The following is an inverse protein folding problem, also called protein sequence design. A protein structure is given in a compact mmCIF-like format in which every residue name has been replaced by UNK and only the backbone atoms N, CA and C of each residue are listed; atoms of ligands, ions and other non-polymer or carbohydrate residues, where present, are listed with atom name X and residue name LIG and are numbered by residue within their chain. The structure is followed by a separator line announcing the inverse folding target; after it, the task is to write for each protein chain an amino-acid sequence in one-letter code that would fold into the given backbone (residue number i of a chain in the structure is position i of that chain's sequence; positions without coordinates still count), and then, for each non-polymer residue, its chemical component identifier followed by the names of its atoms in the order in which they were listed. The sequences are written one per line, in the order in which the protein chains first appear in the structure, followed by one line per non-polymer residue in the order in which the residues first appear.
data_IF_285719489966
#
_entry.id   IF_285719489966
#
_cell.length_a   1.000
_cell.length_b   1.000
_cell.length_c   1.000
_cell.angle_alpha   90.00
_cell.angle_beta   90.00
_cell.angle_gamma   90.00
#
_symmetry.space_group_name_H-M   'P 1'
#
loop_
_entity.id
_entity.type
_entity.pdbx_description
1 polymer ?
#
# COMPACT_ATOMS: atom_id res chain seq x y z
N UNK A 1 -18.50 -86.77 -18.36
CA UNK A 1 -17.80 -86.00 -18.21
C UNK A 1 -18.55 -84.63 -17.62
N UNK A 2 -18.83 -84.76 -16.19
CA UNK A 2 -19.45 -83.35 -15.99
C UNK A 2 -17.76 -81.99 -15.63
N UNK A 3 -18.17 -81.00 -16.30
CA UNK A 3 -17.59 -80.00 -16.37
C UNK A 3 -17.67 -78.99 -14.90
N UNK A 4 -16.17 -78.78 -14.31
CA UNK A 4 -16.27 -78.31 -12.94
C UNK A 4 -16.06 -77.01 -13.16
N UNK A 5 -16.75 -75.91 -12.91
CA UNK A 5 -16.51 -74.24 -13.33
C UNK A 5 -16.73 -73.88 -11.27
N UNK A 6 -15.71 -72.93 -11.44
CA UNK A 6 -15.32 -72.42 -10.27
C UNK A 6 -16.55 -71.29 -10.48
N UNK A 7 -16.94 -70.37 -8.78
CA UNK A 7 -17.38 -69.39 -8.97
C UNK A 7 -16.23 -68.16 -8.98
N UNK A 8 -16.96 -66.87 -9.95
CA UNK A 8 -16.35 -65.35 -10.24
C UNK A 8 -16.41 -64.92 -8.99
N UNK A 9 -15.08 -64.44 -8.24
CA UNK A 9 -14.43 -64.09 -7.43
C UNK A 9 -14.98 -62.30 -7.86
N UNK A 10 -15.83 -61.87 -7.27
CA UNK A 10 -15.71 -60.10 -7.73
C UNK A 10 -14.90 -59.20 -6.71
N UNK A 11 -14.02 -58.46 -7.40
CA UNK A 11 -13.23 -57.49 -6.60
C UNK A 11 -13.89 -56.60 -6.05
N UNK A 12 -14.18 -56.43 -4.51
CA UNK A 12 -14.94 -55.41 -3.96
C UNK A 12 -13.57 -54.04 -3.65
N UNK A 13 -13.82 -53.18 -4.98
CA UNK A 13 -13.25 -52.34 -4.63
C UNK A 13 -13.26 -50.90 -3.75
N UNK A 14 -12.73 -51.52 -2.58
CA UNK A 14 -12.63 -50.32 -1.05
C UNK A 14 -12.46 -48.95 -1.99
N UNK A 15 -12.86 -48.51 -1.87
CA UNK A 15 -12.80 -46.42 -2.06
C UNK A 15 -12.48 -46.61 -0.68
N UNK A 16 -11.01 -45.71 -0.34
CA UNK A 16 -10.38 -44.75 0.46
C UNK A 16 -11.73 -43.45 0.80
N UNK A 17 -12.13 -43.25 2.25
CA UNK A 17 -12.99 -42.06 1.99
C UNK A 17 -12.26 -41.22 1.26
N UNK A 18 -12.66 -40.44 0.36
CA UNK A 18 -12.47 -39.27 -0.20
C UNK A 18 -11.72 -37.73 0.95
N UNK A 19 -10.82 -37.96 0.90
CA UNK A 19 -9.91 -36.65 1.29
C UNK A 19 -10.84 -35.48 1.38
N UNK A 20 -11.37 -34.96 2.18
CA UNK A 20 -12.37 -33.82 2.18
C UNK A 20 -11.16 -32.60 1.05
N UNK A 21 -11.78 -32.68 -0.29
CA UNK A 21 -11.23 -31.43 -0.57
C UNK A 21 -11.99 -30.29 -0.53
N UNK A 22 -11.67 -29.76 0.56
CA UNK A 22 -11.72 -28.91 1.30
C UNK A 22 -11.79 -27.68 0.08
N UNK A 23 -12.59 -27.50 -0.68
CA UNK A 23 -12.42 -26.58 -1.71
C UNK A 23 -12.16 -25.18 -1.11
N UNK A 24 -11.25 -24.32 -1.47
CA UNK A 24 -10.43 -23.02 -1.06
C UNK A 24 -11.78 -22.30 -1.06
N UNK A 25 -12.81 -21.81 0.07
CA UNK A 25 -13.64 -21.05 0.12
C UNK A 25 -13.29 -19.52 -0.46
N UNK A 26 -14.03 -19.46 -0.75
CA UNK A 26 -13.94 -17.53 -0.93
C UNK A 26 -13.51 -17.06 0.29
N UNK A 27 -13.65 -17.37 1.24
CA UNK A 27 -13.58 -16.66 2.87
C UNK A 27 -12.05 -16.93 2.87
N UNK A 28 -11.00 -18.28 2.53
CA UNK A 28 -9.73 -18.45 2.90
C UNK A 28 -8.98 -17.12 1.64
N UNK A 29 -9.39 -17.31 0.22
CA UNK A 29 -8.52 -16.03 -0.46
C UNK A 29 -9.12 -14.01 0.08
N UNK A 30 -9.84 -14.37 0.42
CA UNK A 30 -9.80 -13.03 0.98
C UNK A 30 -9.27 -12.93 2.40
N UNK A 31 -9.22 -14.15 3.34
CA UNK A 31 -8.16 -13.33 4.52
C UNK A 31 -6.61 -13.34 3.95
N UNK A 32 -6.14 -13.88 2.58
CA UNK A 32 -5.16 -14.10 2.58
C UNK A 32 -4.76 -12.68 2.01
N UNK A 33 -5.55 -11.99 0.95
CA UNK A 33 -5.48 -10.19 0.26
C UNK A 33 -5.32 -9.79 1.37
N UNK A 34 -6.43 -9.79 2.20
CA UNK A 34 -6.60 -8.85 3.55
C UNK A 34 -5.16 -9.41 4.83
N UNK A 35 -4.90 -10.30 5.10
CA UNK A 35 -3.33 -10.68 5.33
C UNK A 35 -2.39 -9.64 4.64
N UNK A 36 -2.18 -9.79 3.47
CA UNK A 36 -1.36 -9.30 1.82
C UNK A 36 -1.15 -7.62 2.10
N UNK A 37 -2.23 -7.21 2.47
CA UNK A 37 -2.83 -5.55 2.93
C UNK A 37 -2.39 -5.51 4.00
N UNK A 38 -2.74 -5.51 4.86
CA UNK A 38 -2.35 -5.44 6.26
C UNK A 38 -0.55 -5.40 6.55
N UNK A 39 0.37 -6.73 5.86
CA UNK A 39 1.26 -6.60 6.43
C UNK A 39 1.99 -5.32 5.24
N UNK A 40 1.14 -5.33 3.67
CA UNK A 40 1.77 -3.95 3.08
C UNK A 40 2.05 -2.44 4.02
N UNK A 41 0.78 -2.41 4.22
CA UNK A 41 0.40 -1.45 5.24
C UNK A 41 1.19 -1.04 6.41
N UNK A 42 1.32 -1.76 7.00
CA UNK A 42 2.32 -2.58 8.60
C UNK A 42 3.60 -2.01 8.50
N UNK A 43 3.86 -2.94 6.94
CA UNK A 43 5.11 -2.56 6.56
C UNK A 43 5.93 -1.17 6.10
N UNK A 44 4.87 -0.55 5.10
CA UNK A 44 4.73 0.64 5.16
C UNK A 44 4.91 1.78 6.18
N UNK A 45 4.09 1.52 7.28
CA UNK A 45 3.58 2.30 8.55
C UNK A 45 4.93 2.04 9.42
N UNK A 46 5.97 0.82 9.69
CA UNK A 46 6.94 0.89 10.11
C UNK A 46 8.08 1.85 9.55
N UNK A 47 8.28 1.80 7.72
CA UNK A 47 8.84 3.14 7.59
C UNK A 47 9.11 4.55 7.98
N UNK A 48 7.58 4.72 8.81
CA UNK A 48 7.60 6.22 8.84
C UNK A 48 8.28 6.81 10.13
N UNK A 49 8.30 8.00 9.67
CA UNK A 49 9.28 9.04 10.38
C UNK A 49 8.87 9.33 11.90
N UNK A 50 8.91 9.41 12.92
CA UNK A 50 8.69 9.95 14.22
C UNK A 50 7.96 11.26 14.27
N UNK A 51 6.58 11.49 14.60
CA UNK A 51 5.46 12.13 14.46
C UNK A 51 6.12 13.70 15.29
N UNK A 52 6.87 13.65 16.18
CA UNK A 52 7.15 14.73 17.11
C UNK A 52 7.94 15.36 15.82
N UNK A 53 8.71 14.72 15.07
CA UNK A 53 10.21 15.20 14.02
C UNK A 53 9.24 15.93 13.25
N UNK A 54 8.58 15.33 12.84
CA UNK A 54 7.53 16.13 11.53
C UNK A 54 6.73 17.19 12.32
N UNK A 55 6.20 17.20 13.64
CA UNK A 55 5.81 18.56 14.20
C UNK A 55 6.39 19.57 14.59
N UNK A 56 7.79 19.24 14.31
CA UNK A 56 8.62 20.29 15.50
C UNK A 56 8.56 21.80 14.48
N UNK A 57 8.53 22.43 15.35
CA UNK A 57 7.59 23.61 15.28
C UNK A 57 9.07 24.54 15.31
N UNK A 58 10.15 24.33 16.70
CA UNK A 58 11.83 24.91 16.15
C UNK A 58 12.19 24.59 14.63
N UNK A 59 11.86 23.81 13.83
CA UNK A 59 12.50 23.57 12.77
C UNK A 59 11.80 24.38 11.71
N UNK A 60 10.45 25.47 11.88
CA UNK A 60 10.02 26.24 10.91
C UNK A 60 10.53 27.66 10.68
N UNK A 61 10.97 27.81 9.45
CA UNK A 61 11.46 29.01 9.41
C UNK A 61 11.10 29.50 7.66
N UNK A 62 10.85 31.10 7.72
CA UNK A 62 10.44 31.38 6.33
C UNK A 62 11.68 31.48 4.89
N UNK A 63 11.49 30.75 4.02
CA UNK A 63 12.11 30.79 2.70
C UNK A 63 12.33 31.88 2.35
N UNK A 64 13.10 32.36 1.94
CA UNK A 64 14.13 33.78 1.49
C UNK A 64 13.34 33.91 -0.07
N UNK A 65 13.33 32.67 -0.47
CA UNK A 65 12.60 32.90 -2.07
C UNK A 65 12.37 31.57 -2.58
N UNK A 66 11.93 31.37 -3.59
CA UNK A 66 10.92 29.74 -4.23
C UNK A 66 11.67 28.96 -5.03
N UNK A 67 12.86 29.65 -5.11
CA UNK A 67 13.64 27.66 -5.35
C UNK A 67 14.76 27.51 -4.20
N UNK A 68 14.63 28.48 -2.97
CA UNK A 68 15.02 27.37 -1.54
C UNK A 68 13.43 26.80 -1.20
N UNK A 69 12.27 27.63 -1.40
CA UNK A 69 10.98 26.67 -0.81
C UNK A 69 10.76 25.19 -1.87
N UNK A 70 11.04 25.40 -2.96
CA UNK A 70 11.15 24.23 -3.88
C UNK A 70 12.49 23.07 -3.56
N UNK A 71 13.25 23.52 -3.12
CA UNK A 71 14.00 22.84 -2.90
C UNK A 71 14.02 22.07 -1.28
N UNK A 72 13.62 23.19 -0.49
CA UNK A 72 13.17 22.29 0.90
C UNK A 72 12.32 21.42 0.81
N UNK A 73 11.16 21.53 -0.26
CA UNK A 73 9.66 20.81 -0.21
C UNK A 73 10.46 19.55 -1.06
N UNK A 74 11.13 19.55 -2.11
CA UNK A 74 11.86 18.17 -2.71
C UNK A 74 12.65 17.59 -1.30
N UNK A 75 13.82 18.03 -0.70
CA UNK A 75 14.20 17.45 0.88
C UNK A 75 13.16 16.71 1.89
N UNK A 76 12.61 17.57 2.05
CA UNK A 76 11.39 17.33 3.21
C UNK A 76 10.43 16.20 2.72
N UNK A 77 9.90 16.18 0.93
CA UNK A 77 9.78 15.21 0.85
C UNK A 77 10.03 13.43 0.45
N UNK A 78 11.08 13.39 0.56
CA UNK A 78 11.85 12.10 0.17
C UNK A 78 12.06 11.74 1.77
N UNK A 79 12.27 13.11 2.88
CA UNK A 79 12.39 12.38 4.41
C UNK A 79 11.79 11.97 4.76
N UNK A 80 9.72 12.81 4.82
CA UNK A 80 8.69 12.17 5.01
C UNK A 80 7.86 11.93 4.54
N UNK A 81 8.25 11.41 3.42
CA UNK A 81 7.17 10.58 2.16
C UNK A 81 5.69 9.84 3.07
N UNK A 82 6.56 8.69 3.95
CA UNK A 82 5.30 8.21 4.48
C UNK A 82 4.58 8.85 5.33
N UNK A 83 5.09 9.55 6.03
CA UNK A 83 3.93 10.51 6.89
C UNK A 83 3.21 11.69 6.14
N UNK A 84 3.54 12.07 5.00
CA UNK A 84 2.80 12.77 3.90
C UNK A 84 2.00 11.91 3.27
N UNK A 85 2.43 11.31 2.36
CA UNK A 85 0.87 9.99 2.51
C UNK A 85 0.27 9.04 3.63
N UNK A 86 0.74 9.47 4.72
CA UNK A 86 -0.40 9.29 5.57
C UNK A 86 -1.26 10.75 5.73
N UNK A 87 -0.78 11.90 6.11
CA UNK A 87 -1.72 12.95 5.64
C UNK A 87 -2.96 12.96 4.63
N UNK A 88 -2.04 13.56 3.49
CA UNK A 88 -2.82 13.18 2.49
C UNK A 88 -4.23 11.81 2.64
N UNK A 89 -3.63 10.92 2.83
CA UNK A 89 -4.45 9.41 3.18
C UNK A 89 -5.92 9.74 4.16
N UNK A 90 -5.60 10.76 5.38
CA UNK A 90 -6.22 10.92 6.07
C UNK A 90 -7.05 12.27 6.11
N UNK A 91 -6.78 13.19 5.08
CA UNK A 91 -7.85 14.15 4.18
C UNK A 91 -8.50 13.60 3.10
N UNK A 92 -8.62 12.88 2.64
CA UNK A 92 -9.42 12.21 1.94
C UNK A 92 -10.23 11.05 2.66
N UNK A 93 -9.94 10.60 3.74
CA UNK A 93 -10.43 9.82 4.56
C UNK A 93 -11.78 10.88 5.24
N UNK A 94 -11.01 11.69 6.28
CA UNK A 94 -11.83 12.25 6.70
C UNK A 94 -13.10 13.27 5.42
N UNK A 95 -12.35 13.42 4.13
CA UNK A 95 -13.12 14.54 3.39
C UNK A 95 -14.69 12.84 2.77
N UNK A 96 -14.16 12.16 2.78
CA UNK A 96 -15.17 11.01 2.49
C UNK A 96 -16.62 10.52 3.67
N UNK A 97 -15.92 10.51 4.30
CA UNK A 97 -16.65 10.66 5.84
C UNK A 97 -17.47 11.63 5.99
N UNK A 98 -17.30 12.85 6.00
CA UNK A 98 -17.79 13.85 5.77
C UNK A 98 -18.99 14.08 4.62
N UNK A 99 -18.87 13.09 3.69
CA UNK A 99 -19.90 12.74 2.64
C UNK A 99 -20.67 11.87 2.41
N UNK A 100 -21.63 11.59 3.69
CA UNK A 100 -22.24 10.11 3.74
C UNK A 100 -23.31 9.32 2.90
N UNK A 101 -23.74 10.66 2.14
CA UNK A 101 -24.51 10.26 0.71
C UNK A 101 -23.87 9.67 -0.40
N UNK A 102 -22.91 10.07 -0.40
CA UNK A 102 -21.63 9.54 -1.45
C UNK A 102 -20.80 8.81 -1.10
N UNK A 103 -20.80 8.24 0.24
CA UNK A 103 -19.86 7.09 1.08
C UNK A 103 -21.18 5.56 1.24
N UNK A 104 -22.30 6.02 1.46
CA UNK A 104 -23.55 4.99 1.23
C UNK A 104 -23.52 4.67 -0.29
N UNK A 105 -23.91 5.36 -1.32
CA UNK A 105 -23.65 5.02 -2.88
C UNK A 105 -22.46 3.95 -3.59
N UNK A 106 -21.18 4.60 -2.92
CA UNK A 106 -19.91 4.23 -3.30
C UNK A 106 -19.84 2.69 -2.48
N UNK A 107 -20.55 2.62 -1.51
CA UNK A 107 -20.90 1.39 -0.39
C UNK A 107 -21.43 0.55 -1.09
N UNK A 108 -22.74 1.15 -1.58
CA UNK A 108 -23.73 -0.30 -2.31
C UNK A 108 -23.16 -0.56 -3.68
N UNK A 109 -22.99 0.35 -4.47
CA UNK A 109 -21.53 -0.17 -5.76
C UNK A 109 -20.63 -0.95 -5.58
N UNK A 110 -20.13 -0.89 -4.62
CA UNK A 110 -18.39 -1.85 -4.09
C UNK A 110 -19.52 -2.88 -3.67
N UNK A 111 -20.42 -3.14 -2.61
CA UNK A 111 -21.04 -4.35 -2.45
C UNK A 111 -22.08 -5.19 -3.45
N UNK A 112 -22.28 -4.13 -4.53
CA UNK A 112 -22.69 -4.91 -5.59
C UNK A 112 -21.60 -6.11 -6.29
N UNK A 113 -20.52 -4.85 -6.95
CA UNK A 113 -19.40 -5.57 -7.16
C UNK A 113 -18.78 -6.93 -6.43
N UNK A 114 -18.60 -6.93 -5.02
CA UNK A 114 -18.30 -7.99 -4.22
C UNK A 114 -19.13 -9.25 -4.03
N UNK A 115 -20.36 -8.74 -4.12
CA UNK A 115 -21.03 -10.11 -4.21
C UNK A 115 -21.66 -10.84 -5.53
N UNK A 116 -21.42 -9.97 -6.41
CA UNK A 116 -21.42 -10.29 -8.26
C UNK A 116 -20.36 -11.43 -8.46
N UNK A 117 -19.26 -11.00 -8.10
CA UNK A 117 -17.92 -11.42 -8.33
C UNK A 117 -16.85 -12.03 -7.62
N UNK A 118 -17.13 -11.87 -6.51
CA UNK A 118 -16.61 -12.54 -5.46
C UNK A 118 -17.31 -13.83 -4.71
N UNK A 119 -18.55 -13.15 -4.31
CA UNK A 119 -19.39 -14.40 -3.10
C UNK A 119 -20.12 -15.17 -4.47
N UNK A 120 -20.50 -14.47 -5.55
CA UNK A 120 -21.17 -15.36 -6.28
C UNK A 120 -20.80 -16.25 -6.97
N UNK A 121 -20.32 -17.56 -6.78
CA UNK A 121 -20.28 -18.80 -7.46
C UNK A 121 -20.03 -19.04 -9.08
N UNK A 122 -19.12 -19.74 -9.99
CA UNK A 122 -19.75 -19.73 -10.88
C UNK A 122 -20.63 -20.70 -11.58
N UNK A 123 -20.95 -21.39 -10.47
CA UNK A 123 -22.48 -22.74 -10.66
C UNK A 123 -23.51 -22.28 -10.27
N UNK A 124 -23.85 -20.91 -9.96
CA UNK A 124 -25.19 -20.03 -9.54
C UNK A 124 -25.70 -20.08 -10.85
N UNK A 125 -27.32 -20.30 -10.58
CA UNK A 125 -28.15 -19.68 -11.87
C UNK A 125 -27.99 -18.14 -12.06
N UNK A 126 -28.24 -18.21 -13.42
CA UNK A 126 -28.12 -16.51 -13.94
C UNK A 126 -29.33 -15.66 -13.08
N UNK A 127 -28.88 -14.02 -13.29
CA UNK A 127 -29.29 -13.26 -12.20
C UNK A 127 -30.91 -13.00 -12.83
N UNK A 128 -31.93 -13.31 -12.16
CA UNK A 128 -33.56 -13.46 -13.05
C UNK A 128 -34.12 -12.58 -11.78
N UNK A 129 -34.75 -11.49 -12.52
CA UNK A 129 -35.74 -10.62 -12.33
C UNK A 129 -36.92 -10.08 -13.08
N UNK A 130 -37.80 -10.03 -12.26
CA UNK A 130 -38.92 -10.10 -12.60
C UNK A 130 -39.33 -11.56 -13.81
N UNK A 131 -38.64 -12.67 -13.74
CA UNK A 131 -38.57 -14.00 -14.64
C UNK A 131 -38.11 -13.44 -15.88
N UNK A 132 -37.56 -12.64 -15.97
CA UNK A 132 -35.96 -12.92 -17.65
C UNK A 132 -34.98 -13.02 -16.57
N UNK A 133 -34.27 -13.77 -17.07
CA UNK A 133 -33.02 -14.16 -16.63
C UNK A 133 -32.19 -12.81 -17.75
N UNK A 134 -30.78 -12.68 -16.98
CA UNK A 134 -30.11 -11.67 -17.45
C UNK A 134 -28.29 -12.36 -17.74
N UNK A 135 -27.90 -12.42 -18.94
CA UNK A 135 -26.63 -12.94 -19.16
C UNK A 135 -25.71 -12.01 -18.24
N UNK A 136 -24.37 -12.86 -17.75
CA UNK A 136 -23.02 -12.10 -17.26
C UNK A 136 -23.09 -10.83 -17.64
N UNK A 137 -22.97 -10.74 -19.43
CA UNK A 137 -22.84 -9.86 -20.37
C UNK A 137 -23.82 -8.37 -19.86
N UNK A 138 -24.88 -8.57 -20.11
CA UNK A 138 -25.86 -7.60 -19.15
C UNK A 138 -25.84 -7.03 -18.25
N UNK A 139 -25.17 -8.12 -16.87
CA UNK A 139 -25.01 -8.16 -15.83
C UNK A 139 -23.79 -6.85 -15.58
N UNK A 140 -23.00 -7.43 -16.30
CA UNK A 140 -21.64 -6.32 -16.32
C UNK A 140 -22.23 -5.37 -16.67
N UNK A 141 -22.95 -5.43 -17.97
CA UNK A 141 -22.77 -4.00 -18.20
C UNK A 141 -24.02 -2.47 -17.45
N UNK A 142 -24.49 -3.18 -17.03
CA UNK A 142 -25.56 -2.63 -15.82
C UNK A 142 -24.48 -2.06 -14.52
N UNK A 143 -23.61 -2.71 -14.18
CA UNK A 143 -23.03 -2.99 -13.38
C UNK A 143 -21.54 -1.47 -13.35
N UNK A 144 -21.17 -1.28 -14.88
CA UNK A 144 -20.29 -0.41 -15.24
C UNK A 144 -21.34 0.81 -15.45
N UNK A 145 -22.66 0.19 -16.15
CA UNK A 145 -23.38 1.85 -16.45
C UNK A 145 -23.82 2.29 -14.76
N UNK A 146 -24.08 1.85 -14.04
CA UNK A 146 -24.59 2.16 -12.53
C UNK A 146 -23.17 3.19 -11.79
N UNK A 147 -21.63 2.33 -12.15
CA UNK A 147 -20.72 2.74 -11.86
C UNK A 147 -20.54 3.87 -12.01
N UNK A 148 -21.03 4.33 -13.18
CA UNK A 148 -20.88 6.02 -14.34
C UNK A 148 -21.84 6.93 -13.51
N UNK A 149 -23.16 5.99 -13.47
CA UNK A 149 -24.22 7.07 -12.89
C UNK A 149 -23.84 7.29 -11.89
N UNK A 150 -23.58 6.33 -10.59
CA UNK A 150 -22.80 6.78 -8.94
C UNK A 150 -21.73 7.90 -9.55
N UNK A 151 -20.89 7.58 -9.76
CA UNK A 151 -19.63 8.31 -10.14
C UNK A 151 -19.98 9.98 -10.60
N UNK A 152 -21.29 10.07 -11.69
CA UNK A 152 -21.34 11.55 -12.18
C UNK A 152 -22.69 11.99 -11.12
N UNK A 153 -23.54 11.48 -10.35
CA UNK A 153 -24.57 11.69 -9.90
C UNK A 153 -23.94 11.86 -8.16
N UNK A 154 -22.97 10.92 -7.67
CA UNK A 154 -22.39 11.86 -6.93
C UNK A 154 -20.97 12.90 -7.07
N UNK A 155 -20.96 13.98 -6.57
CA UNK A 155 -19.81 14.89 -6.19
C UNK A 155 -18.46 14.26 -5.76
N UNK A 156 -18.07 12.55 -5.54
CA UNK A 156 -17.55 11.72 -5.15
C UNK A 156 -15.76 12.33 -5.81
N UNK A 157 -15.79 12.64 -7.10
CA UNK A 157 -15.00 12.72 -8.42
C UNK A 157 -14.37 14.26 -7.73
N UNK A 158 -15.91 15.10 -7.26
CA UNK A 158 -14.86 16.81 -7.13
C UNK A 158 -14.45 16.56 -5.62
N UNK A 159 -15.24 15.75 -4.85
CA UNK A 159 -14.29 15.39 -3.34
C UNK A 159 -13.28 14.91 -3.20
N UNK A 160 -12.81 14.08 -3.75
CA UNK A 160 -11.37 13.50 -4.41
C UNK A 160 -10.37 14.61 -4.63
N UNK A 161 -10.70 14.88 -5.86
CA UNK A 161 -10.03 16.04 -6.70
C UNK A 161 -9.77 17.00 -5.52
N UNK A 162 -10.56 17.82 -4.74
CA UNK A 162 -10.48 19.20 -3.76
C UNK A 162 -9.92 17.98 -2.48
N UNK A 163 -10.23 17.40 -1.87
CA UNK A 163 -9.01 16.68 -0.93
C UNK A 163 -7.53 16.27 -0.90
N UNK A 164 -7.47 16.08 -2.38
CA UNK A 164 -6.14 15.97 -2.66
C UNK A 164 -5.34 16.88 -2.73
N UNK A 165 -5.93 18.19 -3.13
CA UNK A 165 -5.70 19.23 -3.39
C UNK A 165 -5.13 19.84 -2.36
N UNK A 166 -6.41 20.00 -1.38
CA UNK A 166 -5.33 20.36 -0.08
C UNK A 166 -4.56 19.35 0.90
N UNK A 167 -4.77 18.00 0.59
CA UNK A 167 -3.29 17.38 0.79
C UNK A 167 -1.97 17.55 0.61
N UNK A 168 -2.19 17.96 -0.68
CA UNK A 168 -1.10 18.48 -1.49
C UNK A 168 -0.63 19.87 -0.76
N UNK A 169 -1.36 20.99 -1.02
CA UNK A 169 -0.97 22.10 -0.41
C UNK A 169 -0.43 21.72 1.14
N UNK A 170 -1.55 21.24 2.24
CA UNK A 170 -0.70 21.05 3.02
C UNK A 170 0.87 20.44 3.35
N UNK A 171 0.75 19.58 2.55
CA UNK A 171 2.56 19.05 2.51
C UNK A 171 3.47 19.78 1.97
N UNK A 172 3.23 21.09 0.60
CA UNK A 172 4.07 21.21 -0.16
C UNK A 172 4.11 22.51 1.31
N UNK A 173 3.27 23.30 2.05
CA UNK A 173 4.06 24.21 3.15
C UNK A 173 4.10 24.12 3.63
N UNK A 174 4.03 22.73 4.70
CA UNK A 174 4.98 22.37 5.43
C UNK A 174 6.37 21.82 4.88
N UNK A 175 6.39 21.16 3.40
CA UNK A 175 7.87 21.01 3.09
C UNK A 175 8.46 22.47 2.96
N UNK A 176 8.29 23.36 2.62
CA UNK A 176 8.70 24.93 1.94
C UNK A 176 8.87 25.65 3.42
N UNK A 177 8.65 25.47 4.56
CA UNK A 177 8.40 26.15 5.72
C UNK A 177 9.58 25.41 6.87
N UNK A 178 9.20 23.94 6.84
CA UNK A 178 10.33 23.32 7.34
C UNK A 178 11.73 23.19 7.13
N UNK A 179 12.70 23.76 7.74
CA UNK A 179 14.09 23.97 7.49
C UNK A 179 14.81 22.08 7.57
N UNK A 180 15.53 22.10 6.54
CA UNK A 180 15.99 21.01 6.58
C UNK A 180 17.20 20.95 7.09
N UNK A 181 18.35 21.98 7.61
CA UNK A 181 19.66 21.71 8.03
C UNK A 181 19.89 20.70 9.10
N UNK A 182 19.16 20.95 10.15
CA UNK A 182 18.68 20.04 11.18
C UNK A 182 19.43 18.61 10.78
N UNK A 183 17.90 17.99 9.97
CA UNK A 183 17.34 17.00 9.87
C UNK A 183 19.23 16.11 8.87
N UNK A 184 19.89 17.04 8.17
CA UNK A 184 20.97 16.52 7.34
C UNK A 184 22.40 16.44 7.99
N UNK A 185 22.73 17.08 8.80
CA UNK A 185 23.44 16.88 9.80
C UNK A 185 23.02 15.62 10.69
N UNK A 186 22.37 15.06 11.17
CA UNK A 186 22.03 14.20 11.87
C UNK A 186 22.26 13.10 11.04
N UNK A 187 21.30 12.85 9.74
CA UNK A 187 21.77 12.14 9.01
C UNK A 187 23.08 11.16 7.75
N UNK A 188 23.62 12.59 7.68
CA UNK A 188 25.09 12.72 7.72
C UNK A 188 26.16 12.20 8.80
N UNK A 189 26.12 12.18 9.60
CA UNK A 189 26.43 12.10 10.98
C UNK A 189 25.89 10.29 10.81
N UNK A 190 24.58 9.76 10.57
CA UNK A 190 24.66 8.51 10.81
C UNK A 190 25.28 7.88 9.82
N UNK A 191 25.06 8.19 8.60
CA UNK A 191 25.77 7.91 7.17
C UNK A 191 26.78 8.00 6.67
N UNK A 192 27.58 9.10 7.71
CA UNK A 192 28.96 8.91 8.17
C UNK A 192 29.88 8.25 8.65
N UNK A 193 28.77 7.16 9.55
CA UNK A 193 29.32 5.53 9.94
C UNK A 193 29.36 4.52 9.10
N UNK A 194 28.95 4.98 7.89
CA UNK A 194 29.18 4.11 6.44
C UNK A 194 30.09 4.91 5.76
N UNK A 195 31.02 5.68 5.82
CA UNK A 195 31.97 5.99 5.38
C UNK A 195 33.37 5.43 6.12
N UNK A 196 32.64 4.26 6.80
CA UNK A 196 34.05 3.29 7.34
C UNK A 196 33.92 2.47 5.91
N UNK A 197 33.58 2.26 5.07
CA UNK A 197 33.95 1.50 4.04
C UNK A 197 35.36 2.18 3.23
N UNK A 198 35.42 3.76 2.89
CA UNK A 198 36.27 3.98 2.51
C UNK A 198 37.76 4.20 3.33
N UNK A 199 37.78 4.46 4.79
CA UNK A 199 38.58 3.93 5.99
C UNK A 199 39.74 3.03 5.95
N UNK A 200 39.11 2.07 5.29
CA UNK A 200 39.54 0.47 5.09
C UNK A 200 40.54 0.64 4.03
N UNK A 201 40.81 1.53 2.72
CA UNK A 201 41.16 1.69 1.64
C UNK A 201 42.49 2.76 1.96
N UNK A 202 42.25 3.67 3.04
CA UNK A 202 43.98 4.71 3.24
C UNK A 202 43.85 4.66 4.35
N UNK A 203 44.12 3.11 4.95
CA UNK A 203 45.07 2.65 6.03
C UNK A 203 45.89 1.84 5.66
N UNK A 204 46.04 1.63 4.72
CA UNK A 204 47.39 0.77 4.27
C UNK A 204 48.51 1.28 3.84
N UNK A 205 48.46 2.63 4.26
CA UNK A 205 49.83 3.46 3.67
C UNK A 205 50.73 3.70 4.77
N UNK A 206 52.25 3.18 4.51
CA UNK A 206 52.69 2.62 5.94
C UNK A 206 53.80 4.06 6.04
N UNK A 207 53.80 3.99 7.48
CA UNK A 207 54.43 5.31 7.91
C UNK A 207 55.97 5.27 7.19
N UNK A 208 55.86 6.50 6.30
CA UNK A 208 57.65 7.14 5.87
C UNK A 208 58.12 7.43 7.10
N UNK A 209 59.02 6.30 7.49
CA UNK A 209 60.16 7.12 8.59
C UNK A 209 60.93 8.38 8.20
N UNK A 210 60.88 9.27 8.80
CA UNK A 210 61.50 10.58 9.07
C UNK A 210 62.85 10.60 9.98
N UNK A 211 63.78 10.84 8.70
CA UNK A 211 65.42 10.72 9.29
C UNK A 211 65.42 11.34 10.71
N UNK A 212 66.28 10.65 11.14
CA UNK A 212 66.70 11.22 12.85
C UNK A 212 67.87 12.78 12.55
N UNK A 213 66.84 13.34 13.04
CA UNK A 213 67.78 14.77 13.60
C UNK A 213 68.78 14.79 14.04
N UNK A 214 70.37 14.91 13.34
CA UNK A 214 71.50 14.50 13.99
C UNK A 214 71.76 15.82 15.06
N UNK A 215 71.63 15.41 16.14
CA UNK A 215 71.81 16.44 17.40
C UNK A 215 73.62 16.35 17.27
N UNK A 216 74.29 17.08 17.67
CA UNK A 216 75.70 17.83 18.40
C UNK A 216 76.98 17.56 17.62
N UNK A 217 77.81 18.59 17.56
CA UNK A 217 78.24 19.28 19.19
C UNK A 217 78.67 20.53 18.64
#
# INVERSE_FOLDING_TARGET
MAANSSPAILPITNHPPADNQQLPSSASALRSFFSGISETVRSGLANRRPWPELLDRSAFSKPESLSEATLRIRKNYNYFRINYLAVISAVLVVSLLTNPFSLILLAGLLASWLFLYLFRQSSDPPITVFGRQFSDRETLLFLIVSTIVVIFLTSVGSILVSAFMVGIGIVCLHGALRSPEDLFLDEQEAQGGASGFLSFFTSGAPPVAQPPVAARA
#
